data_IF_652323386180
#
_entry.id   IF_652323386180
#
_cell.length_a   1.000
_cell.length_b   1.000
_cell.length_c   1.000
_cell.angle_alpha   90.00
_cell.angle_beta   90.00
_cell.angle_gamma   90.00
#
_symmetry.space_group_name_H-M   'P 1'
#
loop_
_entity.id
_entity.type
_entity.pdbx_description
1 polymer ?
#
# COMPACT_ATOMS: atom_id res chain seq x y z
N UNK A 1 -2.45 32.77 20.64
CA UNK A 1 -3.34 32.41 20.02
C UNK A 1 -3.50 31.76 19.39
N UNK A 2 -4.63 30.67 19.53
CA UNK A 2 -5.02 29.30 19.09
C UNK A 2 -5.36 29.30 18.01
N UNK A 3 -4.25 28.52 16.59
CA UNK A 3 -4.75 28.64 15.39
C UNK A 3 -5.45 27.30 15.45
N UNK A 4 -5.36 27.29 13.78
CA UNK A 4 -5.95 25.87 12.86
C UNK A 4 -4.74 25.07 13.35
N UNK A 5 -3.52 25.15 13.52
CA UNK A 5 -2.62 24.28 13.47
C UNK A 5 -2.58 23.34 15.37
N UNK A 6 -2.84 24.15 16.16
CA UNK A 6 -3.02 24.18 17.15
C UNK A 6 -4.29 23.15 17.52
N UNK A 7 -5.52 23.63 16.72
CA UNK A 7 -7.03 22.90 16.81
C UNK A 7 -6.64 21.44 16.56
N UNK A 8 -6.07 21.30 15.25
CA UNK A 8 -5.90 20.15 15.03
C UNK A 8 -5.12 18.90 15.68
N UNK A 9 -3.95 19.45 16.56
CA UNK A 9 -3.10 18.53 17.18
C UNK A 9 -3.89 18.52 18.22
N UNK A 10 -4.84 19.46 19.04
CA UNK A 10 -5.38 19.60 20.09
C UNK A 10 -6.19 18.28 19.88
N UNK A 11 -7.26 17.79 18.82
CA UNK A 11 -8.12 16.94 18.35
C UNK A 11 -7.38 15.28 18.42
N UNK A 12 -6.35 15.49 17.30
CA UNK A 12 -5.82 14.19 17.79
C UNK A 12 -5.35 13.92 18.57
N UNK A 13 -4.56 14.76 19.64
CA UNK A 13 -4.20 14.47 20.58
C UNK A 13 -5.03 13.37 21.93
N UNK A 14 -6.24 14.43 21.28
CA UNK A 14 -7.84 14.44 22.48
C UNK A 14 -8.54 13.08 22.11
N UNK A 15 -8.52 12.72 20.95
CA UNK A 15 -9.34 12.20 20.05
C UNK A 15 -9.38 10.33 20.89
N UNK A 16 -10.13 9.96 21.44
CA UNK A 16 -9.76 8.53 21.60
C UNK A 16 -10.66 7.55 20.83
N UNK A 17 -10.68 5.80 20.74
CA UNK A 17 -11.09 5.04 20.47
C UNK A 17 -12.77 4.66 20.33
N UNK A 18 -12.99 5.18 22.25
CA UNK A 18 -14.98 5.14 22.15
C UNK A 18 -15.23 6.70 22.00
N UNK A 19 -14.59 7.69 21.39
CA UNK A 19 -15.53 8.50 20.29
C UNK A 19 -15.05 8.67 18.96
N UNK A 20 -15.23 6.85 18.82
CA UNK A 20 -15.26 6.90 17.07
C UNK A 20 -16.73 6.51 17.34
N UNK A 21 -17.80 6.61 16.15
CA UNK A 21 -18.88 6.17 15.89
C UNK A 21 -18.51 4.43 14.72
N UNK A 22 -19.47 3.51 15.22
CA UNK A 22 -19.29 2.27 15.03
C UNK A 22 -18.74 2.42 13.22
N UNK A 23 -19.37 3.12 12.46
CA UNK A 23 -19.78 2.80 11.12
C UNK A 23 -17.97 3.75 11.01
N UNK A 24 -17.19 4.14 11.19
CA UNK A 24 -15.74 4.88 11.16
C UNK A 24 -14.91 3.67 11.52
N UNK A 25 -15.01 2.61 12.80
CA UNK A 25 -14.36 1.68 13.19
C UNK A 25 -14.57 0.45 11.79
N UNK A 26 -15.51 0.45 11.49
CA UNK A 26 -16.48 -0.90 10.58
C UNK A 26 -15.71 -0.72 9.01
N UNK A 27 -15.46 0.77 9.04
CA UNK A 27 -14.96 1.16 7.73
C UNK A 27 -13.45 1.14 7.46
N UNK A 28 -12.54 1.51 8.90
CA UNK A 28 -11.64 1.74 8.87
C UNK A 28 -10.75 0.20 8.97
N UNK A 29 -11.49 -0.97 9.35
CA UNK A 29 -11.49 -2.25 9.43
C UNK A 29 -11.34 -2.91 8.15
N UNK A 30 -12.23 -2.33 7.18
CA UNK A 30 -12.28 -2.75 5.90
C UNK A 30 -11.25 -2.31 4.86
N UNK A 31 -10.67 -0.77 5.56
CA UNK A 31 -9.11 -0.31 4.52
C UNK A 31 -7.92 -1.32 5.50
N UNK A 32 -8.05 -1.34 6.74
CA UNK A 32 -7.00 -2.20 7.12
C UNK A 32 -6.76 -3.71 6.67
N UNK A 33 -8.14 -4.16 6.42
CA UNK A 33 -8.04 -5.84 5.41
C UNK A 33 -7.56 -5.50 4.12
N UNK A 34 -8.21 -4.51 3.63
CA UNK A 34 -8.29 -3.89 1.95
C UNK A 34 -6.31 -3.63 1.86
N UNK A 35 -6.25 -2.93 2.73
CA UNK A 35 -4.44 -2.73 2.36
C UNK A 35 -3.58 -3.92 2.87
N UNK A 36 -3.57 -4.88 3.68
CA UNK A 36 -2.52 -5.98 3.68
C UNK A 36 -3.10 -6.91 2.60
N UNK A 37 -4.67 -6.49 1.01
CA UNK A 37 -4.56 -7.40 0.39
C UNK A 37 -3.73 -6.98 -0.73
N UNK A 38 -3.76 -5.23 -0.71
CA UNK A 38 -3.33 -4.52 -1.78
C UNK A 38 -1.49 -5.02 -1.39
N UNK A 39 -0.46 -5.05 -0.12
CA UNK A 39 0.62 -4.63 -0.13
C UNK A 39 1.20 -6.23 0.01
N UNK A 40 0.11 -7.33 -0.21
CA UNK A 40 0.50 -8.83 -0.52
C UNK A 40 0.70 -8.74 -1.71
N UNK A 41 -0.54 -8.45 -2.72
CA UNK A 41 -0.30 -7.93 -3.91
C UNK A 41 0.92 -7.30 -4.31
N UNK A 42 0.98 -6.30 -4.30
CA UNK A 42 2.24 -5.18 -4.35
C UNK A 42 3.41 -5.52 -4.40
N UNK A 43 3.90 -6.89 -3.43
CA UNK A 43 4.79 -7.20 -2.80
C UNK A 43 5.57 -8.10 -3.76
N UNK A 44 5.21 -8.64 -4.75
CA UNK A 44 5.70 -8.61 -6.13
C UNK A 44 6.30 -7.93 -7.19
N UNK A 45 5.48 -6.38 -6.92
CA UNK A 45 5.95 -5.75 -8.14
C UNK A 45 7.38 -5.44 -8.43
N UNK A 46 7.44 -5.24 -9.51
CA UNK A 46 9.05 -4.84 -10.07
C UNK A 46 9.65 -3.99 -9.03
N UNK A 47 10.80 -4.30 -8.70
CA UNK A 47 11.85 -3.39 -7.37
C UNK A 47 11.73 -3.48 -6.09
N UNK A 48 10.67 -4.04 -5.73
CA UNK A 48 9.89 -4.28 -4.71
C UNK A 48 11.15 -5.20 -3.61
N UNK A 49 11.20 -6.46 -4.46
CA UNK A 49 12.45 -7.60 -3.55
C UNK A 49 13.70 -6.78 -2.95
N UNK A 50 13.62 -6.09 -4.54
CA UNK A 50 15.44 -5.61 -4.51
C UNK A 50 15.61 -4.44 -3.06
N UNK A 51 14.48 -3.65 -2.94
CA UNK A 51 14.74 -2.61 -1.93
C UNK A 51 14.51 -3.24 -0.59
N UNK A 52 13.50 -4.05 -0.58
CA UNK A 52 13.82 -4.78 0.73
C UNK A 52 15.33 -5.83 1.23
N UNK A 53 15.63 -6.03 -0.16
CA UNK A 53 16.70 -6.60 0.21
C UNK A 53 17.96 -5.54 0.86
N UNK A 54 17.95 -4.70 -0.01
CA UNK A 54 18.75 -3.37 0.44
C UNK A 54 18.23 -2.71 1.76
N UNK A 55 17.36 -3.02 2.22
CA UNK A 55 17.13 -2.27 3.33
C UNK A 55 17.43 -3.08 4.59
N UNK A 56 17.43 -4.58 4.37
CA UNK A 56 17.68 -5.33 5.24
C UNK A 56 19.50 -5.34 5.05
N UNK A 57 20.38 -5.06 4.28
CA UNK A 57 21.51 -5.34 4.19
C UNK A 57 22.15 -4.33 4.83
N UNK A 58 21.60 -3.02 5.29
CA UNK A 58 21.68 -1.77 4.99
C UNK A 58 21.80 -2.26 7.31
N UNK A 59 21.06 -2.95 7.42
CA UNK A 59 21.08 -3.24 8.83
C UNK A 59 19.93 -2.25 9.66
N UNK A 60 20.64 -2.26 11.50
CA UNK A 60 20.62 -1.21 12.75
C UNK A 60 19.49 -2.11 13.85
N UNK A 61 18.62 -1.13 14.46
CA UNK A 61 17.86 -2.06 15.01
C UNK A 61 16.88 -2.74 14.85
N UNK A 62 16.45 -3.77 15.55
CA UNK A 62 15.29 -4.73 14.91
C UNK A 62 14.24 -4.51 15.41
N UNK A 63 13.75 -3.17 15.39
CA UNK A 63 12.56 -2.96 15.84
C UNK A 63 11.04 -3.42 15.10
N UNK A 64 10.75 -3.38 14.09
CA UNK A 64 9.47 -3.63 13.44
C UNK A 64 9.70 -4.62 11.80
N UNK A 65 8.76 -5.39 11.68
CA UNK A 65 8.69 -6.60 10.28
C UNK A 65 8.68 -5.35 9.35
N UNK A 66 8.85 -6.56 8.05
CA UNK A 66 8.57 -6.44 6.51
C UNK A 66 7.63 -7.15 6.51
N UNK A 67 6.68 -6.46 5.86
CA UNK A 67 5.09 -7.43 5.55
C UNK A 67 5.82 -7.94 4.51
N UNK A 68 5.27 -9.52 4.30
CA UNK A 68 5.28 -10.74 3.20
C UNK A 68 7.16 -11.21 3.10
N UNK A 69 7.88 -10.47 3.44
CA UNK A 69 9.46 -10.64 3.65
C UNK A 69 9.83 -11.12 4.65
N UNK A 70 9.23 -10.51 5.61
CA UNK A 70 9.89 -11.06 7.08
C UNK A 70 11.04 -9.93 7.66
N UNK A 71 11.74 -10.47 8.67
CA UNK A 71 12.90 -9.82 9.41
C UNK A 71 12.66 -8.55 9.77
N UNK A 72 13.38 -8.19 10.76
CA UNK A 72 12.95 -7.13 11.64
C UNK A 72 13.80 -5.79 11.15
N UNK A 73 13.83 -4.80 10.71
CA UNK A 73 14.91 -3.44 10.48
C UNK A 73 14.01 -2.67 11.17
N UNK A 74 14.66 -1.16 11.43
CA UNK A 74 14.70 0.06 11.66
C UNK A 74 12.91 0.60 11.90
N UNK A 75 12.17 1.00 12.46
CA UNK A 75 10.76 1.24 12.67
C UNK A 75 10.37 1.49 11.46
N UNK A 76 11.32 3.17 10.76
CA UNK A 76 11.21 3.91 9.92
C UNK A 76 11.22 2.99 8.57
N UNK A 77 12.66 2.43 8.04
CA UNK A 77 12.44 1.24 7.27
C UNK A 77 11.37 0.22 6.97
N UNK A 78 10.87 -0.36 8.56
CA UNK A 78 9.82 -1.03 8.03
C UNK A 78 8.49 -0.39 6.95
N UNK A 79 8.08 0.68 7.80
CA UNK A 79 7.13 1.89 7.18
C UNK A 79 7.32 1.95 5.38
N UNK A 80 8.29 2.14 5.37
CA UNK A 80 8.79 2.67 4.22
C UNK A 80 9.02 1.36 3.57
N UNK A 81 9.22 0.64 3.50
CA UNK A 81 8.99 -0.68 2.69
C UNK A 81 7.23 -1.36 2.54
N UNK A 82 7.47 -1.64 3.73
CA UNK A 82 5.57 -1.36 4.22
C UNK A 82 4.75 -0.66 3.02
N UNK A 83 4.53 0.13 2.95
CA UNK A 83 3.91 1.33 2.60
C UNK A 83 4.54 1.26 0.42
N UNK A 84 5.68 1.26 0.37
CA UNK A 84 6.23 0.92 -0.88
C UNK A 84 5.05 -0.32 -1.84
N UNK A 85 5.46 -1.66 -1.10
CA UNK A 85 4.63 -2.58 -1.35
C UNK A 85 3.05 -2.55 -1.47
N UNK A 86 2.58 -1.86 -0.69
CA UNK A 86 1.01 -1.46 -0.31
C UNK A 86 1.27 -0.36 -2.05
N UNK A 87 1.62 0.44 -2.07
CA UNK A 87 1.23 1.06 -3.03
C UNK A 87 1.66 1.01 -4.08
N UNK A 88 2.71 -0.09 -4.71
CA UNK A 88 3.08 -0.56 -5.93
C UNK A 88 2.24 -1.13 -7.06
N UNK A 89 1.45 -0.89 -6.59
CA UNK A 89 0.21 -1.41 -7.81
C UNK A 89 -0.68 -0.39 -8.23
N UNK A 90 -1.00 0.49 -7.47
CA UNK A 90 -1.78 1.92 -7.50
C UNK A 90 -3.18 1.45 -7.66
N UNK A 91 -3.61 0.55 -6.42
CA UNK A 91 -4.33 -0.47 -6.32
C UNK A 91 -5.21 -0.34 -4.60
N UNK A 92 -4.47 0.74 -3.77
CA UNK A 92 -4.38 0.82 -2.46
C UNK A 92 -5.63 2.05 -2.35
N UNK A 93 -6.32 2.22 -1.18
CA UNK A 93 -7.54 2.95 -0.79
C UNK A 93 -7.51 4.63 -1.59
N UNK A 94 -8.38 5.12 -2.53
CA UNK A 94 -8.25 6.35 -2.90
C UNK A 94 -9.38 7.35 -1.82
N UNK A 95 -8.84 8.13 -1.67
CA UNK A 95 -10.33 9.25 -1.09
C UNK A 95 -10.45 10.51 -2.03
N UNK A 96 -11.39 9.97 -2.86
CA UNK A 96 -12.14 10.88 -3.89
C UNK A 96 -12.60 11.91 -3.22
N UNK A 97 -11.94 13.36 -3.18
CA UNK A 97 -12.40 14.62 -2.77
C UNK A 97 -11.92 15.78 -2.76
N UNK A 98 -11.46 16.55 -2.71
CA UNK A 98 -11.03 18.01 -3.69
C UNK A 98 -9.68 17.60 -3.95
N UNK A 99 -9.15 16.60 -3.07
CA UNK A 99 -7.61 16.32 -3.40
C UNK A 99 -7.68 14.90 -3.04
N UNK A 100 -7.36 14.24 -4.70
CA UNK A 100 -7.19 12.59 -4.38
C UNK A 100 -6.32 12.30 -3.39
N UNK A 101 -6.28 11.48 -2.18
CA UNK A 101 -5.42 10.83 -1.60
C UNK A 101 -5.27 9.61 -1.45
N UNK A 102 -4.31 9.03 -1.48
CA UNK A 102 -3.78 7.67 -0.82
C UNK A 102 -3.70 7.87 0.73
N UNK A 103 -4.32 7.28 1.74
CA UNK A 103 -4.24 8.00 2.97
C UNK A 103 -3.59 6.74 3.44
N UNK A 104 -4.45 5.91 3.89
CA UNK A 104 -3.91 4.16 4.32
C UNK A 104 -2.32 3.75 3.78
N UNK A 105 -1.92 3.57 3.15
CA UNK A 105 -0.57 3.41 2.07
C UNK A 105 0.37 4.09 2.83
N UNK A 106 0.66 5.40 3.60
CA UNK A 106 1.05 6.16 4.63
C UNK A 106 1.01 5.60 6.45
N UNK A 107 -0.15 5.95 6.67
CA UNK A 107 -0.46 5.97 8.18
C UNK A 107 -0.84 4.48 8.68
N UNK A 108 -0.94 3.31 7.84
CA UNK A 108 -1.49 2.33 8.23
C UNK A 108 -0.06 1.69 8.59
N UNK A 109 1.29 1.60 7.83
CA UNK A 109 2.53 1.42 7.82
C UNK A 109 3.40 1.96 9.31
N UNK A 110 3.22 3.30 9.15
CA UNK A 110 3.59 4.10 10.10
C UNK A 110 3.56 3.52 11.62
N UNK A 111 1.67 3.37 11.34
CA UNK A 111 1.70 2.58 12.71
C UNK A 111 1.68 1.54 13.06
N UNK A 112 1.83 0.44 12.25
CA UNK A 112 2.46 -0.95 12.52
C UNK A 112 4.19 -0.74 13.04
N UNK A 113 4.69 0.61 12.33
CA UNK A 113 6.32 0.47 12.42
C UNK A 113 6.51 0.66 14.22
N UNK A 114 5.59 1.53 14.52
CA UNK A 114 5.59 2.04 15.64
C UNK A 114 5.26 1.04 16.73
N UNK A 115 3.73 -0.08 16.24
CA UNK A 115 3.18 -0.70 17.45
C UNK A 115 3.30 -2.20 16.41
N UNK A 116 4.31 -2.46 16.84
CA UNK A 116 4.15 -4.27 15.60
C UNK A 116 3.12 -4.95 16.71
N UNK A 117 2.79 -5.36 16.08
CA UNK A 117 1.81 -6.59 16.68
C UNK A 117 2.16 -7.62 15.97
N UNK A 118 2.07 -9.32 16.17
CA UNK A 118 2.41 -10.35 15.54
C UNK A 118 1.16 -11.12 14.49
N UNK A 119 1.70 -11.26 13.41
CA UNK A 119 0.59 -10.82 12.06
C UNK A 119 0.72 -12.33 11.73
N UNK A 120 0.82 -13.38 12.41
CA UNK A 120 0.91 -14.74 11.69
C UNK A 120 -0.20 -15.26 11.47
N UNK A 121 -1.73 -14.67 11.61
CA UNK A 121 -3.23 -15.19 11.33
C UNK A 121 -3.60 -14.41 10.29
N UNK A 122 -2.95 -13.29 9.79
CA UNK A 122 -4.11 -12.30 9.28
C UNK A 122 -3.17 -12.83 7.44
N UNK A 123 -2.29 -12.69 7.47
CA UNK A 123 -1.23 -12.97 6.44
C UNK A 123 -1.41 -14.25 5.65
N UNK A 124 -1.71 -14.95 6.46
CA UNK A 124 -2.27 -16.89 5.64
C UNK A 124 -3.41 -16.51 5.44
N UNK A 125 -4.38 -15.96 5.92
CA UNK A 125 -5.89 -16.06 5.75
C UNK A 125 -6.46 -15.49 4.11
N UNK A 126 -5.20 -13.83 4.28
CA UNK A 126 -5.31 -12.90 2.85
C UNK A 126 -4.76 -14.27 1.67
N UNK A 127 -3.56 -15.29 2.22
CA UNK A 127 -2.98 -15.48 1.01
C UNK A 127 -3.28 -17.00 0.31
N UNK A 128 -4.29 -17.36 1.36
CA UNK A 128 -5.08 -18.58 0.71
C UNK A 128 -6.44 -18.34 -0.01
N UNK A 129 -6.70 -16.56 -0.35
CA UNK A 129 -7.63 -16.43 -0.59
C UNK A 129 -7.55 -15.60 -2.04
N UNK A 130 -6.60 -15.56 -2.24
CA UNK A 130 -6.09 -14.30 -3.52
C UNK A 130 -6.04 -15.39 -4.67
N UNK A 131 -5.64 -16.26 -4.91
CA UNK A 131 -4.90 -17.15 -6.06
C UNK A 131 -6.11 -17.41 -7.32
N UNK A 132 -7.03 -16.86 -6.77
CA UNK A 132 -8.33 -17.18 -8.18
C UNK A 132 -8.16 -15.71 -8.72
N UNK A 133 -8.17 -13.98 -7.91
CA UNK A 133 -8.25 -13.00 -8.70
C UNK A 133 -6.77 -12.88 -9.48
N UNK A 134 -5.73 -13.39 -8.33
CA UNK A 134 -3.93 -13.43 -8.88
C UNK A 134 -3.90 -13.75 -10.63
N UNK A 135 -4.79 -14.78 -11.15
CA UNK A 135 -4.99 -14.84 -12.83
C UNK A 135 -5.56 -13.95 -13.88
N UNK A 136 -6.11 -12.99 -13.40
CA UNK A 136 -6.87 -11.63 -14.07
C UNK A 136 -5.64 -10.94 -14.48
N UNK A 137 -4.77 -10.99 -13.38
CA UNK A 137 -3.29 -9.84 -14.31
C UNK A 137 -2.66 -10.37 -14.69
N UNK A 138 -2.54 -11.75 -14.99
CA UNK A 138 -1.62 -12.61 -15.95
C UNK A 138 -2.45 -12.23 -17.45
N UNK A 139 -3.47 -11.87 -17.56
CA UNK A 139 -4.37 -11.54 -18.83
C UNK A 139 -3.57 -10.42 -19.47
N UNK A 140 -3.17 -8.81 -18.94
CA UNK A 140 -2.71 -7.94 -19.28
C UNK A 140 -1.13 -8.31 -20.09
N UNK A 141 -0.68 -9.97 -19.86
CA UNK A 141 0.98 -9.61 -20.33
C UNK A 141 0.64 -10.11 -21.92
N UNK A 142 -0.25 -11.25 -22.10
CA UNK A 142 -0.06 -11.85 -23.48
C UNK A 142 -0.90 -10.92 -24.58
N UNK A 143 -1.07 -9.72 -24.03
CA UNK A 143 -2.02 -8.75 -25.19
C UNK A 143 -0.62 -8.11 -25.82
N UNK A 144 0.56 -7.94 -25.34
CA UNK A 144 2.02 -6.98 -25.36
C UNK A 144 2.34 -7.78 -26.85
N UNK A 145 1.95 -8.74 -27.38
CA UNK A 145 2.78 -9.74 -28.34
C UNK A 145 1.67 -9.52 -29.56
N UNK A 146 0.33 -8.96 -29.42
CA UNK A 146 -0.64 -8.37 -30.66
C UNK A 146 -0.27 -6.96 -31.58
N UNK A 147 0.84 -7.48 -32.88
CA UNK A 147 0.29 -6.49 -33.47
C UNK A 147 -0.43 -5.27 -33.72
N UNK A 148 -1.75 -6.07 -33.57
CA UNK A 148 -3.52 -5.23 -33.66
C UNK A 148 -3.75 -4.45 -32.89
N UNK A 149 -3.21 -4.26 -31.72
CA UNK A 149 -3.91 -3.51 -30.32
C UNK A 149 -3.78 -1.72 -30.84
N UNK A 150 -4.54 -0.81 -30.50
CA UNK A 150 -4.67 0.58 -30.77
C UNK A 150 -4.01 1.65 -30.06
N UNK A 151 -3.37 0.40 -28.92
CA UNK A 151 -2.46 1.71 -27.83
C UNK A 151 -1.30 2.18 -28.37
N UNK A 152 -0.79 1.73 -29.30
CA UNK A 152 0.46 1.95 -29.53
C UNK A 152 0.87 3.89 -30.06
N UNK A 153 -0.23 4.40 -30.15
CA UNK A 153 -0.05 5.70 -30.62
C UNK A 153 0.34 6.73 -29.89
N UNK A 154 0.37 5.91 -28.60
CA UNK A 154 0.72 7.33 -27.44
C UNK A 154 2.45 7.00 -27.14
N UNK A 155 3.01 6.13 -27.59
CA UNK A 155 4.48 5.50 -27.11
C UNK A 155 5.34 6.25 -27.71
N UNK A 156 5.14 6.18 -29.52
CA UNK A 156 5.95 6.57 -30.26
C UNK A 156 6.43 7.87 -30.68
N UNK A 157 5.02 8.59 -30.80
CA UNK A 157 5.52 10.24 -31.49
C UNK A 157 5.22 10.42 -32.52
N UNK A 158 4.99 9.83 -33.24
CA UNK A 158 4.37 9.74 -34.69
C UNK A 158 2.75 10.55 -34.40
N UNK A 159 2.46 11.63 -34.49
CA UNK A 159 1.36 12.10 -35.28
C UNK A 159 0.71 11.27 -37.01
N UNK A 160 -0.17 10.42 -36.63
CA UNK A 160 -1.10 9.89 -37.65
C UNK A 160 -1.30 11.58 -38.71
N UNK A 161 -0.48 11.15 -39.73
CA UNK A 161 -1.44 12.42 -41.06
C UNK A 161 -2.56 11.94 -41.52
N UNK A 162 -3.25 12.41 -41.39
CA UNK A 162 -4.96 12.41 -41.88
C UNK A 162 -5.09 12.60 -43.45
N UNK A 163 -5.54 11.53 -44.06
CA UNK A 163 -6.15 11.46 -45.47
C UNK A 163 -7.33 11.27 -45.31
#
# INVERSE_FOLDING_TARGET
>A
MKDAIFELARRVVRTRFEDLPEEVITTAKMFILDTFGVGLAGSTAAGCGDVVQLIKEQGGRSDSSILVYGGKVPAQEAAFANSMMIHALDFDDSHEGQVGAHCNVTVLPAALALAPVEYDVALRAVAHRSEPQFRAQAWHRSDRTDPASPQRCIVTGRRRRAR
#
